data_IF_994876734516
#
_entry.id   IF_994876734516
#
_cell.length_a   1.000
_cell.length_b   1.000
_cell.length_c   1.000
_cell.angle_alpha   90.00
_cell.angle_beta   90.00
_cell.angle_gamma   90.00
#
_symmetry.space_group_name_H-M   'P 1'
#
loop_
_entity.id
_entity.type
_entity.pdbx_description
1 polymer ?
#
# COMPACT_ATOMS: atom_id res chain seq x y z
N UNK A 1 15.75 4.10 12.75
CA UNK A 1 15.62 3.72 11.29
C UNK A 1 14.30 2.83 10.70
N UNK A 2 13.79 2.90 9.83
CA UNK A 2 12.49 1.80 9.56
C UNK A 2 13.04 0.80 8.62
N UNK A 3 12.79 -0.27 8.99
CA UNK A 3 13.48 -1.47 8.40
C UNK A 3 12.32 -2.37 7.61
N UNK A 4 11.42 -1.50 7.18
CA UNK A 4 10.74 -1.83 6.45
C UNK A 4 10.88 -1.32 4.97
N UNK A 5 12.07 -0.17 4.84
CA UNK A 5 12.84 -0.62 3.56
C UNK A 5 13.25 -1.72 2.94
N UNK A 6 13.58 -2.22 3.70
CA UNK A 6 14.35 -3.66 3.82
C UNK A 6 13.47 -4.65 2.99
N UNK A 7 12.36 -4.07 3.46
CA UNK A 7 11.15 -5.00 2.16
C UNK A 7 11.00 -4.88 0.53
N UNK A 8 11.44 -5.55 0.08
CA UNK A 8 11.28 -5.09 -1.11
C UNK A 8 10.08 -4.97 -2.13
N UNK A 9 8.75 -5.12 -1.49
CA UNK A 9 7.42 -4.65 -2.02
C UNK A 9 7.35 -3.77 -1.23
N UNK A 10 7.52 -3.07 0.21
CA UNK A 10 6.63 -2.28 0.52
C UNK A 10 8.39 -1.06 0.36
N UNK A 11 9.28 -1.33 -0.20
CA UNK A 11 9.92 -0.50 -0.96
C UNK A 11 9.83 0.09 -2.15
N UNK A 12 9.18 -0.75 -2.92
CA UNK A 12 8.54 -0.49 -4.59
C UNK A 12 7.73 0.21 -4.77
N UNK A 13 6.61 -0.28 -3.48
CA UNK A 13 5.41 0.78 -3.33
C UNK A 13 5.19 2.33 -2.65
N UNK A 14 6.37 2.15 -1.67
CA UNK A 14 7.33 3.47 -1.48
C UNK A 14 7.64 4.21 -2.84
N UNK A 15 8.45 3.81 -3.14
CA UNK A 15 9.10 4.33 -4.57
C UNK A 15 7.99 5.08 -5.86
N UNK A 16 6.66 4.22 -5.60
CA UNK A 16 6.05 4.09 -6.73
C UNK A 16 5.52 5.48 -6.15
N UNK A 17 4.43 5.28 -4.87
CA UNK A 17 3.90 6.66 -4.61
C UNK A 17 4.80 7.87 -4.86
N UNK A 18 5.89 7.70 -4.20
CA UNK A 18 7.26 8.86 -4.19
C UNK A 18 7.26 9.10 -5.66
N UNK A 19 7.29 8.83 -6.80
CA UNK A 19 7.51 9.11 -7.94
C UNK A 19 6.24 9.68 -8.79
N UNK A 20 5.25 9.50 -8.00
CA UNK A 20 3.42 9.73 -8.46
C UNK A 20 3.46 10.89 -7.80
N UNK A 21 3.99 10.98 -6.61
CA UNK A 21 3.66 12.17 -6.11
C UNK A 21 4.16 13.32 -6.68
N UNK A 22 5.53 13.05 -6.95
CA UNK A 22 6.34 13.96 -7.77
C UNK A 22 6.09 14.72 -9.04
N UNK A 23 4.77 13.53 -9.85
CA UNK A 23 4.73 13.30 -11.14
C UNK A 23 3.12 14.53 -10.85
N UNK A 24 2.20 13.77 -9.82
CA UNK A 24 0.77 14.37 -10.23
C UNK A 24 0.44 15.62 -9.25
N UNK A 25 1.35 15.51 -8.18
CA UNK A 25 1.13 17.02 -6.77
C UNK A 25 2.48 17.44 -6.43
N UNK A 26 3.41 17.60 -7.88
CA UNK A 26 4.46 18.43 -7.37
C UNK A 26 4.17 19.58 -6.13
N UNK A 27 5.74 19.66 -5.58
CA UNK A 27 5.95 20.78 -4.48
C UNK A 27 6.29 21.99 -4.99
N UNK A 28 5.34 23.03 -5.66
CA UNK A 28 5.74 24.33 -6.03
C UNK A 28 5.53 24.21 -7.70
N UNK A 29 4.46 23.86 -8.46
CA UNK A 29 4.62 24.12 -9.75
C UNK A 29 3.82 25.85 -10.19
N UNK A 30 4.62 26.83 -10.15
CA UNK A 30 4.50 27.89 -10.72
C UNK A 30 3.67 27.62 -12.08
N UNK A 31 3.44 26.40 -13.07
CA UNK A 31 3.52 26.36 -14.22
C UNK A 31 2.57 25.68 -14.17
N UNK A 32 1.87 24.87 -13.46
CA UNK A 32 0.60 24.09 -13.46
C UNK A 32 -0.66 23.87 -12.35
N UNK A 33 -1.31 25.17 -12.22
CA UNK A 33 -2.64 26.32 -12.21
C UNK A 33 -2.98 25.71 -11.00
N UNK A 34 -2.94 24.83 -9.96
CA UNK A 34 -2.84 23.92 -8.68
C UNK A 34 -2.19 23.90 -7.67
N UNK A 35 -2.00 24.28 -6.79
CA UNK A 35 -0.89 24.19 -5.36
C UNK A 35 -2.02 22.37 -5.30
N UNK A 36 -1.89 21.25 -4.59
CA UNK A 36 -2.66 20.45 -3.67
C UNK A 36 -2.74 21.13 -2.49
N UNK A 37 -3.96 21.62 -2.11
CA UNK A 37 -4.54 21.96 -0.94
C UNK A 37 -4.50 21.27 0.28
N UNK A 38 -5.47 20.28 -0.20
CA UNK A 38 -5.91 19.01 0.42
C UNK A 38 -6.04 17.76 0.60
N UNK A 39 -5.22 17.15 1.43
CA UNK A 39 -4.95 15.79 0.47
C UNK A 39 -5.52 14.78 2.06
N UNK A 40 -5.63 13.54 1.60
CA UNK A 40 -6.04 12.63 2.50
C UNK A 40 -5.19 11.19 1.85
N UNK A 41 -4.45 10.66 3.20
CA UNK A 41 -4.06 9.41 3.51
C UNK A 41 -5.33 8.56 3.83
N UNK A 42 -5.72 7.46 2.99
CA UNK A 42 -6.77 6.92 3.69
C UNK A 42 -6.43 5.52 4.00
N UNK A 43 -6.22 5.00 5.01
CA UNK A 43 -5.66 3.61 5.92
C UNK A 43 -4.10 4.08 6.37
N UNK A 44 -4.08 5.18 6.53
CA UNK A 44 -2.87 5.71 6.75
C UNK A 44 -1.80 4.55 7.76
N UNK A 45 -2.52 3.72 8.56
CA UNK A 45 -2.16 2.80 9.43
C UNK A 45 -0.91 3.43 10.38
N UNK A 46 0.41 2.98 10.85
CA UNK A 46 1.37 3.46 11.24
C UNK A 46 2.11 4.51 10.74
N UNK A 47 1.41 5.01 9.28
CA UNK A 47 1.66 6.56 9.25
C UNK A 47 3.21 6.96 8.30
N UNK A 48 3.89 5.59 8.05
CA UNK A 48 4.91 5.04 7.07
C UNK A 48 5.25 6.27 5.87
N UNK A 49 4.17 6.96 5.01
CA UNK A 49 4.00 7.27 4.06
C UNK A 49 3.13 8.68 4.35
N UNK A 50 3.48 8.86 5.08
CA UNK A 50 2.18 10.41 5.87
C UNK A 50 3.08 11.83 5.57
N UNK A 51 4.85 11.80 6.09
CA UNK A 51 5.75 12.52 6.29
C UNK A 51 5.79 13.00 4.09
N UNK A 52 6.31 12.03 3.74
CA UNK A 52 6.19 12.20 1.74
C UNK A 52 5.18 12.64 1.48
N UNK A 53 3.82 12.26 2.03
CA UNK A 53 2.61 13.13 1.51
C UNK A 53 2.48 14.41 1.55
N UNK A 54 2.93 14.73 2.77
CA UNK A 54 2.32 16.49 3.76
C UNK A 54 3.71 17.05 3.27
N UNK A 55 4.90 16.81 2.31
CA UNK A 55 5.60 17.12 1.44
C UNK A 55 5.00 17.93 0.23
N UNK A 56 3.35 17.28 -0.14
CA UNK A 56 3.24 17.74 -1.32
C UNK A 56 1.85 18.54 -1.51
N UNK A 57 1.64 18.94 -0.05
CA UNK A 57 0.27 19.17 0.05
C UNK A 57 -0.01 20.37 1.47
N UNK A 58 -0.70 21.39 1.20
CA UNK A 58 -0.70 22.54 2.27
C UNK A 58 -1.40 21.54 3.82
N UNK A 59 -2.01 20.71 3.19
CA UNK A 59 -2.73 20.28 4.57
C UNK A 59 -2.69 18.48 4.23
N UNK A 60 -2.99 17.86 5.05
CA UNK A 60 -3.10 16.41 5.24
C UNK A 60 -3.77 15.83 6.15
N UNK A 61 -4.64 15.18 5.90
CA UNK A 61 -5.42 13.87 7.07
C UNK A 61 -4.69 12.58 6.30
N UNK A 62 -4.14 11.91 7.87
CA UNK A 62 -4.20 10.47 7.68
C UNK A 62 -5.22 10.04 8.26
N UNK A 63 -6.26 8.75 8.00
CA UNK A 63 -7.15 8.51 8.60
C UNK A 63 -7.18 6.85 8.76
N UNK A 64 -7.26 6.15 9.33
CA UNK A 64 -7.42 4.90 9.51
C UNK A 64 -8.70 4.46 10.94
N UNK A 65 -9.05 3.10 10.57
CA UNK A 65 -10.45 2.27 11.56
C UNK A 65 -9.27 2.15 12.84
N UNK A 66 -7.82 1.74 12.78
CA UNK A 66 -7.51 1.38 14.14
C UNK A 66 -6.46 2.19 15.00
N UNK A 67 -7.35 2.42 15.88
CA UNK A 67 -6.94 3.84 16.86
C UNK A 67 -5.36 3.44 17.42
N UNK A 68 -5.09 2.38 17.76
CA UNK A 68 -3.47 2.33 18.25
C UNK A 68 -2.77 2.55 17.10
N UNK A 69 -2.63 2.20 15.78
CA UNK A 69 -2.11 2.67 14.48
C UNK A 69 -2.12 4.02 14.63
N UNK A 70 -3.61 4.67 14.69
CA UNK A 70 -3.34 6.32 14.66
C UNK A 70 -2.09 6.95 15.56
N UNK A 71 -2.40 6.39 16.93
CA UNK A 71 -1.26 6.59 18.18
C UNK A 71 -0.04 6.86 17.85
N UNK A 72 -0.21 5.50 17.25
CA UNK A 72 2.33 5.42 16.71
C UNK A 72 1.92 6.07 15.44
N UNK A 73 1.38 6.33 14.37
CA UNK A 73 1.37 7.53 13.67
C UNK A 73 1.60 8.91 13.91
N UNK A 74 0.69 9.52 15.13
CA UNK A 74 0.72 10.73 15.88
C UNK A 74 2.64 10.78 16.39
N UNK A 75 2.83 10.02 17.07
CA UNK A 75 4.34 9.78 17.31
C UNK A 75 5.25 9.51 16.63
N UNK A 76 5.13 9.32 15.94
CA UNK A 76 6.19 9.33 14.46
C UNK A 76 6.47 10.44 13.51
N UNK A 77 4.98 10.79 13.35
CA UNK A 77 5.25 12.12 12.73
C UNK A 77 4.68 13.24 13.19
N UNK A 78 5.09 13.74 14.62
CA UNK A 78 4.48 14.57 15.73
C UNK A 78 5.68 16.08 15.30
N UNK A 79 6.31 15.70 14.62
CA UNK A 79 6.72 17.19 13.82
C UNK A 79 6.41 17.53 12.59
N UNK A 80 5.76 17.17 12.01
CA UNK A 80 4.75 17.24 10.23
C UNK A 80 3.66 18.50 10.72
N UNK A 81 4.41 19.59 10.57
CA UNK A 81 3.08 20.51 11.32
C UNK A 81 1.58 20.79 10.31
N UNK A 82 1.43 20.32 9.31
CA UNK A 82 0.58 20.29 8.05
C UNK A 82 -0.24 18.78 8.33
N UNK A 83 0.20 17.37 8.91
CA UNK A 83 -0.53 16.64 9.21
C UNK A 83 -1.42 16.50 10.73
N UNK A 84 -2.65 16.10 10.49
CA UNK A 84 -3.62 15.52 11.42
C UNK A 84 -3.71 14.24 11.38
N UNK A 85 -4.41 13.45 12.54
CA UNK A 85 -5.09 12.17 11.80
C UNK A 85 -6.24 12.28 13.06
N UNK A 86 -7.14 11.17 12.18
CA UNK A 86 -8.64 11.06 12.07
C UNK A 86 -8.68 9.62 12.02
N UNK A 87 -9.92 9.11 13.02
CA UNK A 87 -10.30 7.87 12.62
C UNK A 87 -11.35 8.02 11.40
N UNK A 88 -11.37 6.91 10.66
CA UNK A 88 -12.03 6.94 9.53
C UNK A 88 -12.26 5.61 8.93
N UNK A 89 -14.00 5.11 8.26
CA UNK A 89 -14.17 3.72 7.33
C UNK A 89 -14.14 4.29 6.20
N UNK A 90 -13.46 3.40 5.84
CA UNK A 90 -13.03 3.99 4.32
C UNK A 90 -14.56 3.69 3.33
N UNK A 91 -15.50 2.49 3.44
CA UNK A 91 -16.82 2.31 3.30
C UNK A 91 -17.73 3.53 3.64
N UNK A 92 -17.65 4.52 4.79
CA UNK A 92 -18.54 5.80 4.78
C UNK A 92 -17.29 6.48 5.47
N UNK A 93 -17.29 7.82 4.60
CA UNK A 93 -16.03 9.00 5.46
C UNK A 93 -17.02 10.12 5.54
N UNK A 94 -16.70 9.88 7.09
CA UNK A 94 -17.49 11.88 7.17
C UNK A 94 -17.10 12.84 6.68
N UNK A 95 -16.51 12.74 5.70
CA UNK A 95 -15.88 14.18 4.54
C UNK A 95 -17.06 14.33 3.84
N UNK A 96 -17.39 15.79 3.22
CA UNK A 96 -18.29 16.07 2.34
C UNK A 96 -17.63 15.78 1.15
N UNK A 97 -18.68 16.00 0.11
CA UNK A 97 -18.47 15.85 -1.23
C UNK A 97 -17.21 16.69 -1.94
N UNK A 98 -16.27 16.40 -2.64
CA UNK A 98 -15.15 16.83 -3.28
C UNK A 98 -14.17 18.02 -2.15
N UNK A 99 -14.05 17.27 -0.77
CA UNK A 99 -13.31 17.56 -0.21
C UNK A 99 -11.60 17.73 -0.25
N UNK A 100 -11.36 16.97 -1.00
CA UNK A 100 -9.69 16.49 -1.71
C UNK A 100 -9.29 16.67 -2.78
N UNK A 101 -8.13 17.40 -2.79
CA UNK A 101 -7.39 17.35 -4.50
C UNK A 101 -6.40 16.02 -4.39
N UNK A 102 -6.34 15.49 -3.49
CA UNK A 102 -5.40 14.41 -3.67
C UNK A 102 -5.82 13.45 -2.31
N UNK A 103 -5.75 12.10 -2.79
CA UNK A 103 -6.41 10.70 -1.82
C UNK A 103 -4.83 9.58 -2.81
N UNK A 104 -3.84 9.29 -1.14
CA UNK A 104 -3.24 8.29 -1.14
C UNK A 104 -3.66 6.84 -0.27
N UNK A 105 -3.59 6.10 -0.95
CA UNK A 105 -4.26 4.64 -0.40
C UNK A 105 -3.33 3.68 -0.79
N UNK A 106 -2.71 3.09 0.36
CA UNK A 106 -1.90 1.53 0.04
C UNK A 106 -2.32 0.71 1.06
N UNK A 107 -2.56 -0.44 0.17
CA UNK A 107 -2.60 -1.98 0.59
C UNK A 107 -4.34 -1.56 1.64
N UNK A 108 -5.10 -0.92 1.15
CA UNK A 108 -6.12 -0.46 2.00
C UNK A 108 -7.80 -1.65 1.43
N UNK A 109 -7.67 -1.82 0.36
CA UNK A 109 -8.90 -2.32 -0.44
C UNK A 109 -8.86 -3.59 -0.58
N UNK A 110 -7.71 -4.30 -0.17
CA UNK A 110 -8.28 -5.83 0.27
C UNK A 110 -8.48 -5.98 1.49
N UNK A 111 -8.52 -4.85 2.45
CA UNK A 111 -8.97 -5.47 3.99
C UNK A 111 -10.39 -4.93 3.85
N UNK A 112 -11.20 -4.02 3.39
CA UNK A 112 -12.69 -4.25 2.86
C UNK A 112 -13.22 -4.80 2.58
N UNK A 113 -14.74 -5.18 3.62
CA UNK A 113 -15.52 -6.03 3.51
C UNK A 113 -16.40 -5.54 1.45
N UNK A 114 -16.12 -4.53 1.04
CA UNK A 114 -16.75 -3.90 0.05
C UNK A 114 -16.09 -2.80 -1.22
N UNK A 115 -14.72 -3.76 -1.51
CA UNK A 115 -14.10 -2.74 -2.58
C UNK A 115 -14.72 -1.70 -3.34
N UNK A 116 -15.04 -1.73 -3.99
CA UNK A 116 -15.97 -1.05 -4.61
C UNK A 116 -17.02 0.13 -4.25
N UNK A 117 -17.74 -0.15 -3.05
CA UNK A 117 -17.91 1.34 -2.35
C UNK A 117 -16.86 1.67 -1.73
N UNK A 118 -15.45 1.23 -1.26
CA UNK A 118 -14.27 2.06 -1.01
C UNK A 118 -13.50 3.25 -2.28
N UNK A 119 -14.18 2.41 -3.18
CA UNK A 119 -13.98 3.41 -4.60
C UNK A 119 -14.96 4.30 -5.04
N UNK A 120 -16.20 4.05 -4.72
CA UNK A 120 -17.38 5.35 -4.79
C UNK A 120 -17.05 6.19 -3.93
N UNK A 121 -16.71 6.17 -2.51
CA UNK A 121 -16.06 6.80 -1.38
C UNK A 121 -15.13 7.47 -1.71
N UNK A 122 -13.99 7.18 -2.11
CA UNK A 122 -12.84 8.23 -2.83
C UNK A 122 -13.46 8.97 -3.81
N UNK A 123 -14.38 8.52 -4.95
CA UNK A 123 -14.85 9.42 -5.76
C UNK A 123 -15.83 10.04 -5.50
N UNK A 124 -16.49 9.99 -4.46
CA UNK A 124 -17.28 10.85 -4.02
C UNK A 124 -16.23 12.43 -2.79
N UNK A 125 -15.77 12.32 -2.21
CA UNK A 125 -14.58 13.01 -1.64
C UNK A 125 -13.69 13.77 -2.55
N UNK A 126 -13.34 13.51 -3.44
CA UNK A 126 -12.47 13.86 -3.99
C UNK A 126 -12.97 14.60 -5.37
N UNK A 127 -12.41 16.07 -5.21
CA UNK A 127 -12.93 16.49 -5.93
C UNK A 127 -12.75 16.58 -7.73
N UNK A 128 -13.66 16.89 -8.49
CA UNK A 128 -13.39 16.87 -10.22
C UNK A 128 -11.72 17.36 -10.47
N UNK A 129 -11.10 16.37 -11.67
CA UNK A 129 -10.04 16.35 -11.53
C UNK A 129 -8.88 16.11 -10.62
N UNK A 130 -8.95 15.95 -9.90
CA UNK A 130 -8.20 15.67 -8.79
C UNK A 130 -7.79 14.11 -8.31
N UNK A 131 -6.54 13.86 -7.88
CA UNK A 131 -5.58 12.67 -8.57
C UNK A 131 -5.93 11.81 -6.98
N UNK A 132 -5.85 10.39 -7.37
CA UNK A 132 -6.17 8.93 -6.09
C UNK A 132 -4.79 8.37 -6.86
N UNK A 133 -3.92 7.77 -5.66
CA UNK A 133 -2.82 6.91 -5.90
C UNK A 133 -3.05 5.77 -4.99
N UNK A 134 -2.74 4.47 -5.12
CA UNK A 134 -3.20 3.36 -4.85
C UNK A 134 -2.30 2.44 -5.00
N UNK A 135 -1.80 1.72 -4.22
CA UNK A 135 -2.05 0.31 -4.39
C UNK A 135 -2.46 -0.77 -3.62
N UNK A 136 -2.49 -1.92 -4.22
CA UNK A 136 -3.16 -3.24 -3.58
C UNK A 136 -1.95 -4.35 -4.30
N UNK A 137 -2.04 -5.78 -3.80
CA UNK A 137 -1.94 -6.88 -4.09
C UNK A 137 -3.29 -7.64 -5.04
N UNK A 138 -1.86 -8.25 -6.07
CA UNK A 138 -2.74 -8.47 -6.83
C UNK A 138 -3.14 -9.94 -7.26
N UNK A 139 -4.36 -10.41 -7.63
CA UNK A 139 -4.84 -11.67 -7.48
C UNK A 139 -3.51 -12.34 -8.61
N UNK A 140 -3.23 -11.82 -9.75
CA UNK A 140 -2.82 -12.10 -10.69
C UNK A 140 -1.25 -12.45 -10.88
N UNK A 141 -0.67 -12.53 -9.76
CA UNK A 141 0.76 -13.24 -9.64
C UNK A 141 -0.07 -14.66 -9.69
N UNK A 142 1.55 -15.42 -10.67
CA UNK A 142 0.97 -16.76 -10.69
C UNK A 142 1.35 -17.54 -9.28
N UNK A 143 0.43 -19.07 -9.02
CA UNK A 143 -0.06 -19.78 -8.05
C UNK A 143 -0.04 -18.92 -6.79
N UNK A 144 -0.52 -17.52 -6.73
CA UNK A 144 -1.35 -16.75 -5.67
C UNK A 144 0.30 -17.06 -4.72
N UNK A 145 0.63 -16.34 -4.89
CA UNK A 145 2.33 -15.96 -3.58
C UNK A 145 2.99 -16.85 -2.80
N UNK A 146 2.10 -18.18 -3.37
CA UNK A 146 2.71 -19.59 -2.66
C UNK A 146 2.60 -20.62 -3.15
N UNK A 147 3.75 -20.71 -4.49
CA UNK A 147 3.96 -22.10 -5.14
C UNK A 147 4.13 -23.30 -4.57
N UNK A 148 5.10 -22.99 -3.47
CA UNK A 148 5.72 -24.05 -2.80
C UNK A 148 5.26 -24.67 -1.89
N UNK A 149 4.30 -23.86 -1.01
CA UNK A 149 3.02 -24.32 -0.05
C UNK A 149 1.80 -25.20 -0.62
N UNK A 150 1.34 -24.73 -1.80
CA UNK A 150 1.02 -25.27 -2.99
C UNK A 150 0.86 -26.52 -3.12
N UNK A 151 2.38 -26.61 -4.04
CA UNK A 151 2.71 -27.83 -4.24
C UNK A 151 2.59 -29.13 -3.47
N UNK A 152 3.14 -28.25 -2.02
CA UNK A 152 3.23 -29.95 -0.62
C UNK A 152 1.83 -29.83 -0.34
N UNK A 153 0.44 -28.69 -0.21
CA UNK A 153 -0.84 -28.86 -0.18
C UNK A 153 -1.15 -29.99 -1.17
N UNK A 154 -0.44 -30.41 -2.36
CA UNK A 154 -1.27 -31.42 -3.16
C UNK A 154 -0.84 -32.93 -3.02
N UNK A 155 0.18 -32.88 -2.21
CA UNK A 155 0.62 -34.25 -1.47
C UNK A 155 0.03 -34.58 -0.41
N UNK A 156 -0.55 -33.76 0.35
CA UNK A 156 -1.06 -33.41 1.74
C UNK A 156 -2.41 -33.68 2.16
N UNK A 157 -2.64 -34.21 2.80
CA UNK A 157 -4.50 -34.18 3.24
C UNK A 157 -4.35 -32.54 3.82
N UNK A 158 -5.55 -31.95 3.70
CA UNK A 158 -6.12 -30.46 3.63
C UNK A 158 -5.88 -30.30 5.50
N UNK A 159 -6.15 -31.34 6.51
CA UNK A 159 -6.13 -31.03 7.72
C UNK A 159 -4.99 -30.37 8.21
N UNK A 160 -3.87 -30.18 7.78
CA UNK A 160 -2.72 -29.61 8.08
C UNK A 160 -2.65 -27.71 7.37
N UNK A 161 -3.04 -26.79 8.38
CA UNK A 161 -3.30 -25.53 8.31
C UNK A 161 -1.78 -25.10 8.12
N UNK A 162 -0.70 -25.93 8.08
CA UNK A 162 0.26 -25.66 8.36
C UNK A 162 1.69 -25.26 7.47
N UNK A 163 1.78 -23.98 7.06
CA UNK A 163 2.64 -23.63 5.89
C UNK A 163 3.91 -23.52 5.83
N UNK A 164 4.72 -24.78 5.62
CA UNK A 164 5.98 -25.14 5.91
C UNK A 164 7.27 -23.92 5.90
N UNK A 165 6.73 -22.90 5.07
CA UNK A 165 8.24 -21.53 5.20
C UNK A 165 7.51 -20.39 4.82
N UNK A 166 6.22 -20.21 4.34
CA UNK A 166 5.85 -19.15 3.97
C UNK A 166 4.30 -19.01 4.46
N UNK A 167 4.05 -17.55 4.63
CA UNK A 167 2.53 -17.51 5.13
C UNK A 167 1.34 -16.83 3.91
N UNK A 168 1.79 -17.43 3.10
CA UNK A 168 1.02 -17.12 1.81
C UNK A 168 0.40 -15.51 2.02
N UNK A 169 -0.28 -15.73 0.62
CA UNK A 169 -0.87 -13.95 0.23
C UNK A 169 -2.03 -13.80 1.56
N UNK A 170 -2.90 -14.86 1.98
CA UNK A 170 -4.09 -14.55 3.11
C UNK A 170 -3.57 -14.58 4.04
N UNK A 171 -2.17 -14.97 4.68
CA UNK A 171 -2.01 -14.72 6.38
C UNK A 171 -1.06 -13.46 6.36
N UNK A 172 -1.24 -12.52 5.87
CA UNK A 172 -1.56 -10.73 5.81
C UNK A 172 -2.60 -10.67 5.95
N UNK A 173 -3.86 -10.88 6.77
CA UNK A 173 -5.09 -10.75 6.77
C UNK A 173 -6.13 -10.53 5.57
N UNK A 174 -5.44 -10.11 4.20
CA UNK A 174 -6.13 -10.01 2.84
C UNK A 174 -7.50 -10.63 2.98
N UNK A 175 -9.02 -10.03 3.19
CA UNK A 175 -10.09 -10.56 2.66
C UNK A 175 -10.30 -11.03 1.41
N UNK A 176 -9.46 -9.97 0.81
CA UNK A 176 -9.73 -10.06 -1.18
C UNK A 176 -7.90 -9.43 -1.92
N UNK A 177 -8.22 -10.54 -2.75
CA UNK A 177 -7.16 -10.68 -3.68
C UNK A 177 -8.02 -9.36 -4.54
N UNK A 178 -7.30 -8.60 -5.07
CA UNK A 178 -7.46 -7.52 -6.36
C UNK A 178 -7.43 -7.95 -7.43
N UNK A 179 -8.55 -8.39 -8.33
CA UNK A 179 -8.41 -8.26 -9.94
C UNK A 179 -7.83 -7.05 -10.94
N UNK A 180 -7.68 -6.93 -11.58
CA UNK A 180 -7.09 -6.26 -12.68
C UNK A 180 -8.42 -5.51 -13.52
N UNK A 181 -9.25 -6.40 -13.72
CA UNK A 181 -10.75 -5.88 -14.45
C UNK A 181 -11.42 -6.00 -13.77
N UNK A 182 -11.39 -6.45 -12.13
CA UNK A 182 -12.75 -6.05 -10.74
C UNK A 182 -12.07 -4.49 -10.82
N UNK A 183 -11.28 -4.15 -10.73
CA UNK A 183 -10.76 -2.76 -10.22
C UNK A 183 -10.72 -2.15 -11.60
N UNK A 184 -10.40 -2.53 -12.53
CA UNK A 184 -10.47 -1.06 -13.58
C UNK A 184 -12.33 -0.87 -14.23
N UNK A 185 -12.89 -1.94 -13.73
CA UNK A 185 -14.95 -1.77 -13.28
C UNK A 185 -15.69 -0.79 -12.49
N UNK A 186 -14.75 -1.11 -11.39
CA UNK A 186 -15.12 -0.31 -10.43
C UNK A 186 -14.66 1.10 -10.72
N UNK A 187 -13.58 1.96 -10.69
CA UNK A 187 -12.68 2.88 -11.00
C UNK A 187 -13.84 3.40 -12.24
N UNK A 188 -14.30 3.41 -13.19
CA UNK A 188 -14.31 3.75 -14.68
C UNK A 188 -16.56 3.57 -13.70
N UNK A 189 -16.85 2.89 -13.21
CA UNK A 189 -18.30 3.34 -12.15
C UNK A 189 -18.07 4.31 -11.71
N UNK A 190 -17.09 4.25 -10.79
CA UNK A 190 -17.02 6.03 -9.70
C UNK A 190 -16.85 7.06 -10.39
N UNK A 191 -16.56 7.02 -11.75
CA UNK A 191 -16.27 8.54 -12.43
C UNK A 191 -14.57 9.24 -12.45
N UNK A 192 -13.66 7.64 -12.65
CA UNK A 192 -12.58 8.12 -12.72
C UNK A 192 -12.49 7.55 -13.79
N UNK A 193 -10.89 8.27 -14.56
CA UNK A 193 -10.23 8.36 -15.50
C UNK A 193 -9.08 7.62 -14.64
N UNK A 194 -8.43 6.33 -15.91
CA UNK A 194 -7.38 5.30 -15.05
C UNK A 194 -5.90 6.19 -16.07
N UNK A 195 -5.00 6.76 -15.62
CA UNK A 195 -3.65 7.48 -15.89
C UNK A 195 -3.03 6.65 -16.17
N UNK A 196 -2.63 5.67 -14.69
CA UNK A 196 -1.13 4.89 -14.94
C UNK A 196 -2.36 3.72 -14.30
N UNK A 197 -1.26 2.57 -14.61
CA UNK A 197 -2.20 1.32 -14.05
C UNK A 197 -0.21 -0.09 -13.93
N UNK A 198 0.26 -0.06 -13.14
CA UNK A 198 1.48 -1.12 -13.34
C UNK A 198 1.37 -2.49 -12.28
N UNK A 199 2.43 -2.76 -12.84
CA UNK A 199 2.53 -4.39 -11.73
C UNK A 199 3.93 -3.56 -10.97
N UNK A 200 3.66 -3.92 -9.55
CA UNK A 200 4.51 -3.78 -8.83
C UNK A 200 5.36 -5.56 -7.86
N UNK A 201 6.73 -5.01 -8.18
CA UNK A 201 7.23 -6.43 -7.09
C UNK A 201 6.99 -7.48 -8.75
N UNK A 202 7.57 -8.22 -9.31
CA UNK A 202 7.16 -9.39 -10.28
C UNK A 202 8.10 -10.47 -9.49
N UNK A 203 8.15 -11.18 -10.22
CA UNK A 203 8.57 -12.64 -10.22
C UNK A 203 9.47 -12.96 -9.09
N UNK A 204 11.13 -12.28 -8.95
CA UNK A 204 12.16 -12.75 -8.67
C UNK A 204 11.63 -11.99 -7.24
N UNK A 205 11.28 -10.60 -6.83
CA UNK A 205 10.82 -10.00 -5.56
C UNK A 205 9.39 -10.78 -4.99
N UNK A 206 8.73 -11.12 -6.19
CA UNK A 206 7.64 -11.86 -4.88
C UNK A 206 8.04 -13.21 -4.56
N UNK A 207 8.84 -13.59 -5.57
CA UNK A 207 8.82 -15.61 -4.44
C UNK A 207 10.59 -15.01 -3.54
N UNK A 208 11.33 -14.01 -4.00
CA UNK A 208 12.22 -13.79 -2.65
C UNK A 208 11.22 -13.35 -1.63
N UNK A 209 10.78 -12.42 -1.21
CA UNK A 209 9.69 -11.75 -0.44
C UNK A 209 8.34 -12.63 0.33
N UNK A 210 8.14 -13.06 -0.25
CA UNK A 210 7.03 -14.26 0.22
C UNK A 210 7.66 -15.73 1.21
N UNK A 211 9.11 -15.98 0.52
CA UNK A 211 10.07 -16.88 1.75
C UNK A 211 10.49 -16.24 2.74
N UNK A 212 11.33 -15.11 1.85
CA UNK A 212 12.08 -14.32 2.95
C UNK A 212 10.90 -13.81 4.24
N UNK A 213 10.19 -13.24 4.35
CA UNK A 213 9.01 -12.65 5.01
C UNK A 213 9.18 -13.79 6.07
N UNK A 214 8.41 -14.87 5.42
CA UNK A 214 8.25 -15.88 6.70
C UNK A 214 9.52 -16.45 6.99
N UNK A 215 10.73 -16.10 6.79
CA UNK A 215 12.29 -16.51 7.60
C UNK A 215 12.33 -15.56 8.55
N UNK A 216 12.18 -14.14 7.99
CA UNK A 216 12.63 -12.92 8.99
C UNK A 216 11.76 -13.10 10.05
N UNK A 217 10.20 -13.47 10.09
CA UNK A 217 9.06 -13.44 11.08
C UNK A 217 9.34 -14.43 11.89
N UNK A 218 10.07 -15.80 11.17
CA UNK A 218 10.18 -16.87 12.28
C UNK A 218 11.23 -16.68 13.35
N UNK A 219 12.48 -15.54 12.98
CA UNK A 219 13.57 -15.39 13.88
C UNK A 219 12.95 -14.34 14.91
N UNK A 220 12.55 -12.95 14.00
CA UNK A 220 11.67 -11.87 14.91
C UNK A 220 10.84 -12.28 15.94
N UNK A 221 9.99 -13.27 15.58
CA UNK A 221 9.35 -13.66 16.20
C UNK A 221 9.47 -13.72 17.81
N UNK A 222 10.76 -13.89 18.16
CA UNK A 222 11.56 -14.54 19.53
C UNK A 222 12.41 -13.11 20.42
N UNK A 223 12.80 -12.10 19.87
CA UNK A 223 13.55 -11.83 20.11
C UNK A 223 13.25 -9.84 20.02
N UNK A 224 12.31 -9.47 19.93
CA UNK A 224 12.38 -7.87 19.37
C UNK A 224 11.03 -7.78 20.00
N UNK A 225 11.55 -6.05 20.61
CA UNK A 225 10.42 -5.52 21.37
C UNK A 225 9.67 -4.22 21.10
N UNK A 226 9.76 -4.11 19.45
CA UNK A 226 9.22 -3.66 18.19
C UNK A 226 8.45 -4.57 17.14
N UNK A 227 8.18 -5.95 17.95
CA UNK A 227 7.37 -6.50 17.13
C UNK A 227 5.93 -7.14 17.79
N UNK A 228 5.16 -6.76 17.60
CA UNK A 228 3.69 -7.20 17.86
C UNK A 228 3.22 -8.24 17.51
N UNK A 229 2.93 -9.26 18.21
CA UNK A 229 1.39 -10.49 17.48
C UNK A 229 0.57 -9.47 16.89
N UNK A 230 0.26 -9.46 15.19
CA UNK A 230 -0.64 -9.08 14.87
C UNK A 230 -2.37 -10.08 15.49
N UNK A 231 -3.66 -9.85 15.78
CA UNK A 231 -4.54 -10.35 15.83
C UNK A 231 -4.99 -11.65 15.31
N UNK A 232 -4.49 -11.71 14.31
CA UNK A 232 -4.64 -12.66 13.28
C UNK A 232 -3.06 -13.74 12.86
N UNK A 233 -2.37 -13.32 14.44
CA UNK A 233 -1.13 -14.53 14.14
C UNK A 233 0.41 -14.06 13.24
N UNK A 234 0.17 -12.56 12.38
CA UNK A 234 1.64 -11.98 11.77
C UNK A 234 1.99 -11.02 13.08
N UNK A 235 3.46 -10.78 12.16
CA UNK A 235 4.81 -10.01 13.25
C UNK A 235 4.51 -8.78 12.15
N UNK A 236 4.05 -8.11 12.99
CA UNK A 236 4.00 -6.30 13.01
C UNK A 236 5.12 -5.30 13.08
N UNK A 237 5.96 -5.25 12.13
CA UNK A 237 7.13 -4.47 12.63
C UNK A 237 6.95 -2.76 12.24
N UNK A 238 7.09 -2.41 13.97
CA UNK A 238 6.81 -0.79 13.62
C UNK A 238 7.95 0.23 13.68
N UNK A 239 7.39 1.19 12.70
CA UNK A 239 8.70 1.71 12.64
C UNK A 239 8.91 2.70 13.57
N UNK A 240 10.70 2.93 14.13
CA UNK A 240 11.24 4.05 15.61
C UNK A 240 11.35 5.27 14.48
N UNK A 241 11.50 5.29 13.61
CA UNK A 241 11.82 6.37 12.49
C UNK A 241 11.24 6.35 11.15
N UNK A 242 11.44 7.64 10.64
CA UNK A 242 11.07 7.62 9.05
C UNK A 242 12.40 7.16 8.19
N UNK A 243 13.57 7.31 8.86
CA UNK A 243 15.00 7.22 7.95
C UNK A 243 14.94 5.96 7.43
N UNK A 244 15.51 5.75 6.35
CA UNK A 244 15.92 4.97 5.37
C UNK A 244 17.39 4.28 5.82
N UNK A 245 17.48 2.84 6.15
CA UNK A 245 18.82 2.30 6.33
C UNK A 245 19.30 2.03 5.46
N UNK A 246 20.82 2.06 5.82
CA UNK A 246 21.73 2.48 4.82
C UNK A 246 21.95 0.83 3.90
N UNK A 247 21.46 -0.05 3.93
CA UNK A 247 21.34 -1.28 3.19
C UNK A 247 20.28 -1.01 2.31
N UNK A 248 19.34 -0.37 2.39
CA UNK A 248 17.98 0.10 1.49
C UNK A 248 18.63 -0.36 -0.19
N UNK A 249 20.21 -0.02 -0.59
CA UNK A 249 20.68 -0.39 -1.81
C UNK A 249 20.67 -1.54 -2.51
N UNK A 250 20.50 -2.19 -1.67
CA UNK A 250 20.78 -4.03 -1.75
C UNK A 250 19.00 -4.14 -2.08
N UNK A 251 18.26 -3.75 -1.54
CA UNK A 251 16.63 -3.45 -1.87
C UNK A 251 16.67 -2.82 -3.41
N UNK A 252 17.01 -1.99 -3.32
CA UNK A 252 16.89 -1.10 -4.50
C UNK A 252 17.72 -1.98 -5.99
N UNK A 253 18.98 -2.68 -5.45
CA UNK A 253 19.78 -3.49 -6.26
C UNK A 253 18.41 -4.45 -7.30
N UNK A 254 17.91 -5.14 -6.05
CA UNK A 254 16.98 -6.30 -6.42
C UNK A 254 15.47 -6.24 -6.94
N UNK A 255 15.24 -4.39 -6.81
CA UNK A 255 14.35 -3.91 -7.92
C UNK A 255 14.40 -3.91 -9.02
N UNK A 256 15.40 -2.93 -8.97
CA UNK A 256 15.85 -2.95 -10.67
C UNK A 256 16.38 -4.13 -11.44
N UNK A 257 16.77 -5.36 -10.77
CA UNK A 257 17.30 -7.17 -11.33
C UNK A 257 15.35 -7.63 -11.70
N UNK A 258 14.79 -7.39 -10.63
CA UNK A 258 13.54 -7.78 -10.52
C UNK A 258 12.62 -7.16 -12.22
N UNK A 259 12.84 -5.97 -12.38
CA UNK A 259 12.79 -5.27 -13.51
C UNK A 259 13.05 -5.61 -14.69
N UNK A 260 14.74 -5.58 -14.48
CA UNK A 260 15.48 -5.78 -15.42
C UNK A 260 15.09 -7.53 -16.05
N UNK A 261 14.91 -8.28 -15.47
CA UNK A 261 14.28 -9.64 -16.00
C UNK A 261 13.42 -10.10 -16.23
N UNK A 262 12.14 -9.29 -16.02
CA UNK A 262 10.97 -9.38 -15.92
C UNK A 262 9.76 -8.18 -16.11
N UNK A 263 10.33 -7.20 -16.70
CA UNK A 263 9.57 -5.86 -17.32
C UNK A 263 8.78 -6.33 -18.06
N UNK A 264 9.01 -7.10 -19.02
CA UNK A 264 8.19 -8.23 -20.06
C UNK A 264 7.02 -8.00 -19.27
N UNK A 265 6.72 -8.68 -18.49
CA UNK A 265 5.20 -8.94 -17.97
C UNK A 265 4.51 -8.12 -17.06
N UNK A 266 2.95 -8.63 -17.39
CA UNK A 266 2.06 -7.61 -16.46
C UNK A 266 1.65 -8.10 -15.04
N UNK A 267 2.24 -9.66 -15.22
CA UNK A 267 2.17 -10.37 -13.74
C UNK A 267 3.13 -9.77 -13.00
N UNK A 268 2.21 -9.50 -11.66
CA UNK A 268 2.82 -9.00 -10.59
C UNK A 268 2.72 -9.36 -8.87
N UNK A 269 3.34 -8.93 -7.53
CA UNK A 269 2.35 -8.81 -6.66
C UNK A 269 1.49 -8.25 -6.14
N UNK A 270 1.84 -6.87 -6.30
CA UNK A 270 0.97 -5.77 -6.13
C UNK A 270 0.70 -4.83 -7.17
N UNK A 271 -0.11 -4.17 -7.70
CA UNK A 271 -0.51 -3.17 -8.36
C UNK A 271 -0.27 -1.61 -8.25
N UNK A 272 0.20 -0.71 -8.27
CA UNK A 272 0.24 0.78 -8.36
C UNK A 272 -0.77 1.72 -9.41
N UNK A 273 -1.66 2.11 -9.13
CA UNK A 273 -2.48 2.73 -9.91
C UNK A 273 -2.84 4.28 -10.02
N UNK A 274 -3.06 5.44 -10.80
CA UNK A 274 -3.33 6.76 -10.54
C UNK A 274 -4.46 6.56 -10.94
N UNK A 275 -5.43 7.36 -10.19
CA UNK A 275 -6.74 7.64 -11.22
C UNK A 275 -6.80 9.13 -11.38
N UNK A 276 -7.73 9.26 -11.82
CA UNK A 276 -8.37 11.19 -11.87
C UNK A 276 -9.77 10.97 -12.27
N UNK A 277 -10.28 11.89 -11.22
CA UNK A 277 -11.72 12.04 -11.04
C UNK A 277 -12.38 12.87 -12.21
N UNK A 278 -13.05 12.15 -13.11
CA UNK A 278 -13.49 12.97 -14.18
C UNK A 278 -14.06 14.41 -13.72
N UNK A 279 -14.11 15.58 -15.17
CA UNK A 279 -14.55 16.64 -14.67
C UNK A 279 -16.47 16.47 -14.98
N UNK A 280 -17.11 16.77 -14.44
CA UNK A 280 -18.73 16.53 -14.42
C UNK A 280 -19.36 16.88 -15.98
#
# INVERSE_FOLDING_TARGET
MNFKFLFPTFRNRYLFVKNRLAKYAPIHSENLGQATESALNLGTGEGDYDRMIAGHCTQLIGCDVNEEDLAHARNLNANVSNLRYEPANALDLSYSDSSFDLIVSCEVIEHVGQPQKMVQEMARVLRPGGIAIMTFPSREFPITYDPVNRFWQWFRKPSARENLISQGAYAFGHDYLIGSADFKKWAEGAGFEMLEFQGLSRHLVGLLEVYWTGIVQSIFKKNSRNVTADSKGGVKIRPASTGEPWLVFVTDFLLWLDRALFGWTNRSVGKGVVLKKRLP
#
